data_IF_678562318415
#
_entry.id   IF_678562318415
#
_cell.length_a   1.000
_cell.length_b   1.000
_cell.length_c   1.000
_cell.angle_alpha   90.00
_cell.angle_beta   90.00
_cell.angle_gamma   90.00
#
_symmetry.space_group_name_H-M   'P 1'
#
loop_
_entity.id
_entity.type
_entity.pdbx_description
1 polymer ?
#
# COMPACT_ATOMS: atom_id res chain seq x y z
N UNK A 1 -38.14 -36.36 -48.88
CA UNK A 1 -39.81 -36.10 -48.87
C UNK A 1 -39.48 -36.38 -47.63
N UNK A 2 -40.22 -35.25 -46.52
CA UNK A 2 -40.80 -35.50 -45.30
C UNK A 2 -41.14 -34.03 -45.21
N UNK A 3 -42.54 -33.72 -45.00
CA UNK A 3 -43.20 -33.05 -44.58
C UNK A 3 -43.30 -31.93 -43.80
N UNK A 4 -43.50 -30.66 -43.77
CA UNK A 4 -43.59 -29.90 -42.89
C UNK A 4 -45.25 -30.14 -42.47
N UNK A 5 -45.55 -30.38 -41.19
CA UNK A 5 -46.69 -29.78 -40.81
C UNK A 5 -47.17 -28.89 -39.81
N UNK A 6 -48.21 -28.16 -40.12
CA UNK A 6 -48.49 -26.86 -39.49
C UNK A 6 -49.84 -27.13 -39.00
N UNK A 7 -49.58 -27.27 -37.69
CA UNK A 7 -50.90 -26.83 -37.30
C UNK A 7 -50.80 -26.38 -35.96
N UNK A 8 -51.43 -25.53 -34.82
CA UNK A 8 -52.43 -24.35 -35.12
C UNK A 8 -53.00 -24.49 -33.70
N UNK A 9 -53.16 -22.44 -33.83
CA UNK A 9 -53.23 -22.32 -32.66
C UNK A 9 -54.82 -22.92 -31.55
N UNK A 10 -54.55 -21.75 -30.73
CA UNK A 10 -56.05 -21.86 -29.41
C UNK A 10 -55.78 -22.83 -28.30
N UNK A 11 -55.99 -22.55 -27.16
CA UNK A 11 -56.72 -21.23 -26.73
C UNK A 11 -56.41 -21.39 -25.36
N UNK A 12 -56.56 -20.21 -24.77
CA UNK A 12 -56.17 -19.86 -23.55
C UNK A 12 -57.12 -20.24 -22.40
N UNK A 13 -56.86 -21.12 -21.30
CA UNK A 13 -57.93 -21.38 -20.46
C UNK A 13 -56.81 -21.15 -19.07
N UNK A 14 -57.45 -19.73 -18.49
CA UNK A 14 -57.37 -19.16 -17.62
C UNK A 14 -57.83 -20.17 -16.35
N UNK A 15 -57.37 -20.58 -15.70
CA UNK A 15 -57.95 -21.54 -14.29
C UNK A 15 -57.16 -21.19 -13.25
N UNK A 16 -57.96 -20.25 -12.57
CA UNK A 16 -57.48 -19.68 -11.27
C UNK A 16 -57.62 -20.45 -10.54
N UNK A 17 -56.57 -21.24 -10.49
CA UNK A 17 -56.68 -22.15 -9.30
C UNK A 17 -56.04 -21.65 -7.96
N UNK A 18 -56.81 -21.73 -6.67
CA UNK A 18 -56.32 -20.72 -5.52
C UNK A 18 -54.64 -21.66 -5.28
N UNK A 19 -53.53 -20.69 -5.47
CA UNK A 19 -52.16 -21.01 -5.08
C UNK A 19 -52.21 -21.02 -3.42
N UNK A 20 -52.36 -22.30 -2.87
CA UNK A 20 -51.98 -23.09 -1.67
C UNK A 20 -50.60 -22.09 -1.12
N UNK A 21 -50.69 -21.65 0.00
CA UNK A 21 -49.57 -20.78 0.64
C UNK A 21 -48.57 -20.85 1.09
N UNK A 22 -47.81 -22.32 0.65
CA UNK A 22 -46.50 -22.63 0.91
C UNK A 22 -45.53 -22.22 -0.02
N UNK A 23 -46.11 -21.99 -1.29
CA UNK A 23 -44.82 -21.93 -2.63
C UNK A 23 -44.91 -20.09 -2.71
N UNK A 24 -45.88 -19.40 -2.21
CA UNK A 24 -45.39 -18.20 -2.08
C UNK A 24 -44.22 -17.68 -1.19
N UNK A 25 -43.56 -18.18 -0.26
CA UNK A 25 -42.90 -17.64 1.04
C UNK A 25 -41.27 -18.45 0.34
N UNK A 26 -41.14 -19.63 -0.79
CA UNK A 26 -39.79 -19.57 -1.36
C UNK A 26 -39.39 -18.57 -2.45
N UNK A 27 -40.12 -18.37 -3.18
CA UNK A 27 -40.28 -17.39 -4.52
C UNK A 27 -39.46 -15.37 -3.25
N UNK A 28 -39.84 -15.15 -2.27
CA UNK A 28 -39.70 -13.96 -1.33
C UNK A 28 -38.10 -14.26 -1.17
N UNK A 29 -37.88 -15.04 -0.92
CA UNK A 29 -36.30 -15.36 -0.29
C UNK A 29 -35.19 -15.61 -1.10
N UNK A 30 -35.87 -15.29 -2.14
CA UNK A 30 -34.74 -15.81 -3.70
C UNK A 30 -34.79 -13.81 -4.03
N UNK A 31 -35.73 -13.48 -4.07
CA UNK A 31 -35.76 -11.97 -4.61
C UNK A 31 -35.16 -11.37 -3.31
N UNK A 32 -34.92 -11.60 -1.98
CA UNK A 32 -34.46 -10.76 -0.92
C UNK A 32 -33.22 -10.60 -1.20
N UNK A 33 -32.43 -11.79 -1.87
CA UNK A 33 -30.85 -12.17 -1.75
C UNK A 33 -30.28 -10.91 -3.14
N UNK A 34 -31.17 -10.81 -4.01
CA UNK A 34 -30.62 -10.06 -5.24
C UNK A 34 -30.91 -8.51 -5.05
N UNK A 35 -32.03 -8.27 -4.10
CA UNK A 35 -32.12 -6.95 -3.65
C UNK A 35 -31.03 -6.18 -2.51
N UNK A 36 -30.45 -7.04 -2.16
CA UNK A 36 -29.67 -6.71 -1.12
C UNK A 36 -28.12 -6.47 -1.85
N UNK A 37 -28.01 -6.05 -3.45
CA UNK A 37 -26.44 -5.88 -3.80
C UNK A 37 -26.71 -4.39 -4.21
N UNK A 38 -27.41 -3.64 -3.93
CA UNK A 38 -28.10 -2.47 -4.83
C UNK A 38 -28.00 -1.20 -3.69
N UNK A 39 -27.68 -1.90 -2.53
CA UNK A 39 -27.37 -0.56 -1.27
C UNK A 39 -26.59 0.05 -1.02
N UNK A 40 -25.01 -0.23 -1.30
CA UNK A 40 -23.66 0.50 -0.73
C UNK A 40 -23.58 1.50 -1.47
N UNK A 41 -23.70 2.87 -1.49
CA UNK A 41 -23.14 3.75 -1.22
C UNK A 41 -21.89 3.82 -0.90
N UNK A 42 -20.84 3.77 -1.50
CA UNK A 42 -19.30 4.03 -0.76
C UNK A 42 -19.70 4.72 0.19
N UNK A 43 -18.53 4.26 1.31
CA UNK A 43 -18.78 4.91 2.51
C UNK A 43 -17.74 6.11 1.84
N UNK A 44 -18.17 7.53 2.58
CA UNK A 44 -17.08 8.76 2.29
C UNK A 44 -16.65 8.38 3.77
N UNK A 45 -15.52 7.49 3.27
CA UNK A 45 -14.19 7.28 4.25
C UNK A 45 -13.65 8.33 4.15
N UNK A 46 -13.37 9.01 5.02
CA UNK A 46 -12.71 10.06 5.66
C UNK A 46 -11.63 9.06 6.17
N UNK A 47 -10.69 8.60 5.09
CA UNK A 47 -9.59 7.36 5.13
C UNK A 47 -8.76 8.00 6.52
N UNK A 48 -9.09 7.45 7.76
CA UNK A 48 -8.24 6.97 8.62
C UNK A 48 -7.85 5.87 7.63
N UNK A 49 -6.77 5.74 7.17
CA UNK A 49 -6.21 4.58 6.30
C UNK A 49 -5.51 4.10 7.93
N UNK A 50 -5.92 3.19 8.45
CA UNK A 50 -4.85 1.90 9.31
C UNK A 50 -4.13 1.30 8.22
N UNK A 51 -3.28 2.11 7.20
CA UNK A 51 -2.30 1.44 6.94
C UNK A 51 -1.51 1.02 8.59
N UNK A 52 -1.13 -0.32 8.79
CA UNK A 52 0.27 -0.64 9.28
C UNK A 52 1.16 0.47 9.09
N UNK A 53 1.45 1.62 9.42
CA UNK A 53 2.33 2.97 10.02
C UNK A 53 3.44 2.12 10.03
N UNK A 54 4.32 1.69 10.08
CA UNK A 54 5.31 1.06 10.54
C UNK A 54 6.23 2.26 11.19
N UNK A 55 6.25 2.37 12.48
CA UNK A 55 6.38 3.75 13.07
C UNK A 55 7.60 4.75 12.49
N UNK A 56 6.73 5.52 10.91
CA UNK A 56 7.72 6.04 10.90
C UNK A 56 7.97 7.41 11.52
N UNK A 57 9.11 7.60 12.51
CA UNK A 57 9.20 8.56 13.31
C UNK A 57 9.24 9.53 12.69
N UNK A 58 8.60 11.10 13.16
CA UNK A 58 8.49 11.84 12.18
C UNK A 58 9.73 12.68 12.20
N UNK A 59 10.74 12.33 10.52
CA UNK A 59 11.61 13.54 10.50
C UNK A 59 11.50 14.54 10.01
N UNK A 60 12.47 15.87 9.97
CA UNK A 60 11.96 16.99 9.57
C UNK A 60 12.19 17.09 7.85
N UNK A 61 11.41 17.83 7.01
CA UNK A 61 11.67 17.99 5.68
C UNK A 61 13.29 18.05 5.24
N UNK A 62 13.95 18.45 5.55
CA UNK A 62 15.34 18.89 5.83
C UNK A 62 16.32 17.20 5.64
N UNK A 63 15.99 16.28 6.32
CA UNK A 63 16.14 14.91 6.51
C UNK A 63 15.87 14.09 5.66
N UNK A 64 14.55 14.45 5.40
CA UNK A 64 13.80 13.34 4.18
C UNK A 64 14.53 13.94 2.97
N UNK A 65 14.52 15.37 2.95
CA UNK A 65 15.00 15.78 1.44
C UNK A 65 16.57 15.17 1.01
N UNK A 66 17.52 15.81 2.11
CA UNK A 66 18.63 15.46 1.75
C UNK A 66 19.16 13.74 1.47
N UNK A 67 18.15 13.25 2.46
CA UNK A 67 18.54 11.68 2.08
C UNK A 67 17.64 11.15 0.69
N UNK A 68 16.55 11.95 0.17
CA UNK A 68 16.15 11.24 -1.31
C UNK A 68 17.14 11.70 -1.76
N UNK A 69 17.17 12.85 -2.17
CA UNK A 69 18.67 13.66 -3.21
C UNK A 69 19.68 12.95 -2.84
N UNK A 70 20.34 12.22 -1.94
CA UNK A 70 21.20 11.72 -1.67
C UNK A 70 21.19 10.19 -2.42
N UNK A 71 19.91 9.89 -1.70
CA UNK A 71 20.12 8.01 -3.17
C UNK A 71 19.68 8.49 -4.14
N UNK A 72 18.85 9.50 -5.05
CA UNK A 72 19.18 10.00 -6.11
C UNK A 72 20.18 10.21 -6.84
N UNK A 73 21.20 10.63 -6.36
CA UNK A 73 22.29 10.69 -7.05
C UNK A 73 23.54 9.50 -6.84
N UNK A 74 23.09 8.30 -6.01
CA UNK A 74 23.54 6.72 -5.76
C UNK A 74 22.66 5.87 -6.46
N UNK A 75 21.57 6.22 -6.88
CA UNK A 75 20.97 5.22 -7.74
C UNK A 75 20.58 5.58 -9.00
N UNK A 76 21.13 6.81 -9.65
CA UNK A 76 20.58 7.73 -11.16
C UNK A 76 19.04 8.07 -11.11
N UNK A 77 18.43 7.90 -9.98
CA UNK A 77 17.13 7.81 -10.23
C UNK A 77 16.56 9.27 -9.93
N UNK A 78 15.16 9.84 -10.42
CA UNK A 78 15.00 11.03 -9.80
C UNK A 78 14.13 10.50 -8.63
N UNK A 79 14.17 12.03 -7.60
CA UNK A 79 13.88 11.62 -6.12
C UNK A 79 12.50 11.21 -5.95
N UNK A 80 11.86 11.21 -7.20
CA UNK A 80 10.22 10.99 -7.12
C UNK A 80 9.87 9.13 -7.60
N UNK A 81 10.73 8.76 -8.00
CA UNK A 81 11.17 7.26 -8.17
C UNK A 81 11.56 6.60 -6.62
N UNK A 82 11.73 7.37 -5.36
CA UNK A 82 12.15 6.96 -4.47
C UNK A 82 11.39 7.23 -3.42
N UNK A 83 11.02 6.20 -2.53
CA UNK A 83 10.64 6.30 -0.91
C UNK A 83 10.89 5.48 -0.16
N UNK A 84 10.94 6.97 0.98
CA UNK A 84 11.61 6.10 2.90
C UNK A 84 9.68 5.65 2.71
N UNK A 85 10.16 4.32 3.46
CA UNK A 85 9.53 3.02 3.81
C UNK A 85 9.70 2.43 5.29
N UNK A 86 11.20 3.08 5.93
CA UNK A 86 11.60 3.35 7.47
C UNK A 86 12.50 4.29 7.92
N UNK A 87 12.08 4.41 9.25
CA UNK A 87 12.58 5.49 9.39
C UNK A 87 13.11 5.12 11.24
N UNK A 88 13.59 5.42 12.09
CA UNK A 88 14.47 4.83 12.95
C UNK A 88 15.11 5.63 13.89
N UNK A 89 14.45 6.75 15.19
CA UNK A 89 15.67 7.29 15.43
C UNK A 89 17.26 6.73 16.05
N UNK A 90 18.30 7.16 16.21
CA UNK A 90 19.58 6.16 16.14
C UNK A 90 20.63 7.15 17.45
N UNK A 91 21.22 6.33 18.22
CA UNK A 91 22.61 7.41 18.63
C UNK A 91 23.76 6.60 17.97
N UNK A 92 24.52 7.60 17.01
CA UNK A 92 25.94 6.72 16.50
C UNK A 92 26.86 7.14 17.73
N UNK A 93 28.21 6.06 17.94
CA UNK A 93 29.27 6.47 18.46
C UNK A 93 30.14 7.44 18.13
N UNK A 94 30.24 7.98 16.79
CA UNK A 94 31.10 9.56 16.04
C UNK A 94 30.65 9.86 15.29
N UNK A 95 31.59 11.16 15.09
CA UNK A 95 30.98 11.67 13.71
C UNK A 95 30.78 11.35 12.55
N UNK A 96 31.58 9.82 12.24
CA UNK A 96 31.00 9.46 10.97
C UNK A 96 30.27 8.49 10.90
N UNK A 97 28.95 8.70 11.88
CA UNK A 97 27.71 7.50 12.32
C UNK A 97 27.95 6.31 12.22
N UNK A 98 29.24 5.78 12.38
CA UNK A 98 29.74 4.52 12.80
C UNK A 98 30.15 3.84 11.74
N UNK A 99 30.42 4.53 10.45
CA UNK A 99 30.54 4.11 9.29
C UNK A 99 31.78 5.02 9.04
N UNK A 100 33.26 4.50 9.90
CA UNK A 100 34.74 4.72 9.66
C UNK A 100 34.78 4.52 8.10
N UNK A 101 35.61 5.68 7.49
CA UNK A 101 36.75 5.10 6.42
C UNK A 101 38.08 5.30 7.28
N UNK A 102 39.02 3.75 6.81
CA UNK A 102 40.51 4.05 7.28
C UNK A 102 40.77 5.35 6.84
N UNK A 103 40.82 6.31 5.69
CA UNK A 103 41.26 7.68 5.51
C UNK A 103 40.95 8.69 6.02
N UNK A 104 39.22 8.55 6.68
CA UNK A 104 39.10 9.58 7.61
C UNK A 104 39.29 9.80 9.01
N UNK A 105 39.64 10.54 9.68
CA UNK A 105 39.28 10.49 11.33
C UNK A 105 38.14 10.95 11.79
N UNK A 106 37.57 10.31 12.16
CA UNK A 106 36.48 10.27 13.05
C UNK A 106 36.89 10.55 14.69
N UNK A 107 35.70 11.35 15.26
CA UNK A 107 35.98 12.14 16.35
C UNK A 107 34.69 11.07 17.53
N UNK A 108 35.11 10.86 17.93
CA UNK A 108 34.50 9.63 19.01
C UNK A 108 33.29 10.50 19.93
N UNK A 109 32.18 10.42 19.62
CA UNK A 109 31.37 11.78 20.46
C UNK A 109 29.77 10.96 20.02
N UNK A 110 28.80 11.14 21.25
CA UNK A 110 27.29 10.33 20.50
C UNK A 110 27.12 11.36 19.97
N UNK A 111 26.54 10.90 18.47
CA UNK A 111 25.70 11.82 17.73
C UNK A 111 23.94 10.96 17.66
N UNK A 112 23.09 12.09 17.89
CA UNK A 112 21.62 11.58 17.82
C UNK A 112 21.48 11.51 15.80
N UNK A 113 20.69 10.88 15.91
CA UNK A 113 20.45 10.89 14.10
C UNK A 113 19.20 9.86 14.00
N UNK A 114 19.39 9.59 12.41
CA UNK A 114 18.09 8.44 11.92
C UNK A 114 18.82 7.44 11.40
N UNK A 115 18.01 6.58 11.01
CA UNK A 115 18.49 5.23 10.45
C UNK A 115 17.34 5.54 9.51
N UNK A 116 17.87 5.35 8.43
CA UNK A 116 16.81 5.48 6.72
C UNK A 116 16.43 4.73 5.80
N UNK A 117 15.64 3.91 5.42
CA UNK A 117 15.38 3.17 4.83
C UNK A 117 14.49 3.61 3.65
N UNK A 118 15.51 3.68 2.48
CA UNK A 118 14.86 4.46 0.90
C UNK A 118 14.46 3.25 0.40
N UNK A 119 13.40 2.86 -0.90
CA UNK A 119 13.45 1.95 -1.47
C UNK A 119 13.11 2.25 -3.15
N UNK A 120 13.19 2.23 -3.89
CA UNK A 120 12.60 2.51 -5.50
C UNK A 120 11.51 1.34 -5.77
N UNK A 121 11.29 0.52 -5.29
CA UNK A 121 10.26 -0.62 -5.35
C UNK A 121 11.10 -2.28 -5.87
N UNK A 122 12.08 -2.24 -6.03
CA UNK A 122 12.99 -3.53 -6.31
C UNK A 122 14.32 -3.50 -5.32
N UNK A 123 15.08 -2.48 -5.24
CA UNK A 123 16.02 -2.43 -4.13
C UNK A 123 15.60 -1.25 -3.31
N UNK A 124 16.68 -1.68 -1.66
CA UNK A 124 16.75 -1.20 -0.90
C UNK A 124 17.84 -0.54 -0.43
N UNK A 125 17.64 0.75 0.17
CA UNK A 125 19.10 0.95 0.51
C UNK A 125 18.96 1.66 1.88
N UNK A 126 20.13 1.08 2.78
CA UNK A 126 19.95 1.85 4.43
C UNK A 126 20.55 3.28 4.31
N UNK A 127 20.23 4.35 5.20
CA UNK A 127 21.00 5.29 5.24
C UNK A 127 21.12 5.77 6.87
N UNK A 128 22.11 6.18 7.34
CA UNK A 128 22.87 6.54 8.67
C UNK A 128 22.79 8.18 8.18
N UNK A 129 22.08 8.89 9.06
CA UNK A 129 22.26 10.74 9.31
C UNK A 129 22.29 10.96 10.43
N UNK A 130 22.65 12.26 10.68
CA UNK A 130 22.78 13.44 12.19
C UNK A 130 21.24 13.83 11.80
N UNK A 131 20.72 14.20 13.36
CA UNK A 131 19.98 14.82 13.66
C UNK A 131 19.15 16.04 12.38
N UNK A 132 19.62 17.05 12.31
CA UNK A 132 19.71 17.82 10.87
C UNK A 132 19.88 17.33 9.85
N UNK A 133 20.29 16.32 9.56
CA UNK A 133 20.24 15.69 7.82
C UNK A 133 21.45 16.12 7.01
N UNK A 134 22.35 17.24 7.70
CA UNK A 134 23.67 17.28 7.08
C UNK A 134 24.66 16.65 6.90
N UNK A 135 24.74 15.45 7.48
CA UNK A 135 25.35 14.37 7.83
C UNK A 135 24.60 13.09 6.95
N UNK A 136 25.45 12.26 6.05
CA UNK A 136 24.87 11.19 5.45
C UNK A 136 25.64 10.54 4.85
N UNK A 137 25.42 8.86 5.54
CA UNK A 137 26.10 7.92 4.72
C UNK A 137 25.39 7.09 4.42
N UNK A 138 25.53 5.99 2.97
CA UNK A 138 24.82 4.98 3.00
C UNK A 138 25.90 3.62 3.16
N UNK A 139 24.97 3.04 4.92
CA UNK A 139 25.25 1.77 5.56
C UNK A 139 25.18 0.56 4.54
N UNK A 140 24.43 0.38 3.75
CA UNK A 140 24.18 -0.76 2.91
C UNK A 140 23.01 -0.51 1.63
N UNK A 141 23.64 -1.88 0.82
CA UNK A 141 22.15 -1.94 -0.35
C UNK A 141 21.89 -2.94 0.53
N UNK A 142 20.73 -3.27 -0.13
CA UNK A 142 19.49 -4.62 0.19
C UNK A 142 18.88 -4.56 -1.12
N UNK A 143 19.39 -5.79 -1.87
CA UNK A 143 18.85 -6.40 -3.12
C UNK A 143 18.98 -8.12 -2.74
N UNK A 144 18.06 -8.58 -3.15
CA UNK A 144 18.04 -10.18 -3.57
C UNK A 144 19.20 -10.35 -4.70
N UNK A 145 20.04 -10.83 -4.17
CA UNK A 145 20.79 -11.73 -5.36
C UNK A 145 20.45 -12.83 -6.05
#
# INVERSE_FOLDING_TARGET
MEDINNRGSATKTIETKLIQPRLIIQALAFTGILYFCMGQTPPKTTGVISSSVETMAPISPLVRNSVLRHASQQSGLPTSALHIVHVQPQTWADNCLGLSNPEVLCTQMSVSGWQIAVTNGQQRWLYRTNKSGSAIKMERVMGNG
#
